data_IF_380542986750
#
_entry.id   IF_380542986750
#
_cell.length_a   1.000
_cell.length_b   1.000
_cell.length_c   1.000
_cell.angle_alpha   90.00
_cell.angle_beta   90.00
_cell.angle_gamma   90.00
#
_symmetry.space_group_name_H-M   'P 1'
#
loop_
_entity.id
_entity.type
_entity.pdbx_description
1 polymer ?
#
# COMPACT_ATOMS: atom_id res chain seq x y z
N UNK A 1 7.27 22.82 -15.82
CA UNK A 1 5.89 23.38 -14.80
C UNK A 1 5.62 23.16 -13.87
N UNK A 2 5.50 23.81 -12.78
CA UNK A 2 5.03 23.29 -11.39
C UNK A 2 3.38 22.58 -11.59
N UNK A 3 3.30 21.23 -10.94
CA UNK A 3 1.68 20.67 -10.87
C UNK A 3 1.93 21.51 -9.59
N UNK A 4 0.10 21.55 -9.47
CA UNK A 4 -0.79 22.08 -8.24
C UNK A 4 0.04 21.26 -7.27
N UNK A 5 0.28 21.62 -6.18
CA UNK A 5 0.60 21.00 -4.43
C UNK A 5 -0.73 21.11 -4.00
N UNK A 6 -0.85 19.70 -2.98
CA UNK A 6 -1.69 19.91 -2.22
C UNK A 6 -1.75 19.41 -1.25
N UNK A 7 -1.92 20.08 -0.08
CA UNK A 7 -1.85 19.47 1.34
C UNK A 7 -2.55 19.11 2.08
N UNK A 8 -2.53 17.92 2.84
CA UNK A 8 -3.60 17.58 3.78
C UNK A 8 -3.19 17.42 4.96
N UNK A 9 -3.82 17.60 5.87
CA UNK A 9 -3.81 16.99 7.24
C UNK A 9 -4.92 16.31 7.48
N UNK A 10 -4.57 14.32 7.91
CA UNK A 10 -5.43 13.95 8.70
C UNK A 10 -4.80 12.95 9.34
N UNK A 11 -5.46 13.10 11.09
CA UNK A 11 -5.09 12.82 11.80
C UNK A 11 -3.60 13.35 12.71
N UNK A 12 -3.72 14.56 12.63
CA UNK A 12 -2.65 15.14 12.82
C UNK A 12 -0.96 15.01 11.95
N UNK A 13 -1.34 14.29 10.96
CA UNK A 13 -0.38 14.47 9.58
C UNK A 13 -0.68 15.25 8.69
N UNK A 14 0.32 15.74 8.04
CA UNK A 14 0.31 16.16 7.05
C UNK A 14 1.03 15.56 6.16
N UNK A 15 0.42 15.28 4.69
CA UNK A 15 0.64 14.70 3.51
C UNK A 15 0.39 15.28 2.48
N UNK A 16 1.60 15.10 1.63
CA UNK A 16 1.73 16.25 0.36
C UNK A 16 2.02 15.52 -0.74
N UNK A 17 0.94 15.92 -1.83
CA UNK A 17 0.65 15.28 -2.98
C UNK A 17 0.63 16.17 -3.90
N UNK A 18 2.20 15.60 -4.97
CA UNK A 18 2.01 16.01 -6.36
C UNK A 18 0.97 15.71 -7.39
N UNK A 19 0.21 16.33 -7.83
CA UNK A 19 -0.72 15.72 -8.87
C UNK A 19 0.51 16.28 -10.22
N UNK A 20 0.51 15.73 -11.23
CA UNK A 20 0.69 15.50 -12.54
C UNK A 20 -0.01 16.52 -13.52
N UNK A 21 0.80 17.82 -13.95
CA UNK A 21 0.46 17.96 -15.09
C UNK A 21 -0.25 17.65 -15.73
N UNK A 22 0.01 16.33 -16.17
CA UNK A 22 -0.73 15.33 -17.44
C UNK A 22 -2.29 15.53 -16.90
N UNK A 23 -2.96 16.00 -17.19
CA UNK A 23 -4.25 15.46 -16.70
C UNK A 23 -5.18 17.22 -18.18
N UNK A 24 -4.05 17.07 -18.91
CA UNK A 24 -4.62 18.21 -20.37
C UNK A 24 -4.66 17.02 -21.19
N UNK A 25 -6.01 16.30 -21.24
CA UNK A 25 -6.15 15.20 -22.51
C UNK A 25 -6.51 14.11 -22.01
N UNK A 26 -7.52 13.79 -21.39
CA UNK A 26 -8.58 13.11 -21.17
C UNK A 26 -9.84 13.24 -21.95
N UNK A 27 -10.03 13.07 -23.81
CA UNK A 27 -10.75 12.96 -24.66
C UNK A 27 -11.42 11.07 -24.57
N UNK A 28 -10.93 10.51 -22.95
CA UNK A 28 -11.99 9.36 -23.41
C UNK A 28 -13.17 9.55 -23.39
N UNK A 29 -13.95 9.12 -24.55
CA UNK A 29 -14.75 8.89 -24.16
C UNK A 29 -16.02 7.97 -23.09
N UNK A 30 -16.66 8.62 -22.47
CA UNK A 30 -16.49 7.90 -20.99
C UNK A 30 -17.90 6.71 -21.44
N UNK A 31 -18.24 6.17 -22.27
CA UNK A 31 -18.70 5.14 -22.50
C UNK A 31 -17.48 4.11 -22.77
N UNK A 32 -15.99 4.28 -22.31
CA UNK A 32 -14.95 3.59 -22.28
C UNK A 32 -14.24 3.07 -21.10
N UNK A 33 -14.92 4.25 -20.17
CA UNK A 33 -14.70 4.31 -18.97
C UNK A 33 -15.66 3.68 -18.28
N UNK A 34 -17.23 3.61 -18.85
CA UNK A 34 -18.19 2.84 -18.45
C UNK A 34 -18.25 1.41 -18.32
N UNK A 35 -17.82 1.10 -19.69
CA UNK A 35 -18.17 -0.68 -20.20
C UNK A 35 -17.44 -1.23 -19.74
N UNK A 36 -16.17 -0.75 -18.42
CA UNK A 36 -15.66 -1.83 -17.58
C UNK A 36 -16.73 -2.38 -16.66
N UNK A 37 -17.54 -3.98 -17.05
CA UNK A 37 -18.53 -4.54 -16.30
C UNK A 37 -17.41 -5.01 -15.13
N UNK A 38 -18.72 -4.93 -13.91
CA UNK A 38 -17.62 -5.38 -12.46
C UNK A 38 -16.39 -6.33 -13.06
N UNK A 39 -15.37 -5.66 -12.72
CA UNK A 39 -14.06 -6.70 -12.50
C UNK A 39 -14.57 -7.62 -11.88
N UNK A 40 -13.90 -9.09 -12.41
CA UNK A 40 -13.80 -10.37 -11.53
C UNK A 40 -13.25 -10.21 -10.93
N UNK A 41 -12.30 -10.92 -9.64
CA UNK A 41 -11.59 -10.38 -8.56
C UNK A 41 -9.70 -10.05 -9.16
N UNK A 42 -9.53 -11.46 -10.23
CA UNK A 42 -8.61 -11.05 -11.31
C UNK A 42 -8.48 -9.89 -11.75
N UNK A 43 -9.57 -9.25 -12.31
CA UNK A 43 -9.08 -8.12 -12.83
C UNK A 43 -8.41 -6.60 -12.22
N UNK A 44 -8.92 -6.89 -10.80
CA UNK A 44 -8.20 -5.92 -9.95
C UNK A 44 -7.39 -5.43 -9.90
N UNK A 45 -6.09 -6.67 -9.79
CA UNK A 45 -4.87 -7.38 -9.74
C UNK A 45 -4.32 -6.63 -11.19
N UNK A 46 -4.86 -6.04 -12.32
CA UNK A 46 -3.85 -5.78 -13.42
C UNK A 46 -4.15 -4.57 -14.04
N UNK A 47 -4.90 -3.30 -13.44
CA UNK A 47 -4.88 -1.98 -13.76
C UNK A 47 -4.12 -0.97 -13.50
N UNK A 48 -3.49 0.29 -14.21
CA UNK A 48 -2.40 1.06 -13.72
C UNK A 48 -3.03 2.18 -12.91
N UNK A 49 -1.84 2.63 -12.07
CA UNK A 49 -2.30 4.16 -11.15
C UNK A 49 -2.74 4.85 -11.61
N UNK A 50 -3.84 5.66 -10.74
CA UNK A 50 -4.61 6.85 -10.49
C UNK A 50 -6.32 7.00 -11.70
N UNK A 51 -6.03 6.61 -12.61
CA UNK A 51 -7.42 6.66 -13.60
C UNK A 51 -8.34 6.02 -13.23
N UNK A 52 -8.24 4.95 -12.52
CA UNK A 52 -9.54 3.70 -12.50
C UNK A 52 -9.95 3.77 -10.98
N UNK A 53 -9.97 4.92 -10.16
CA UNK A 53 -10.35 5.19 -8.77
C UNK A 53 -12.14 4.84 -9.15
N UNK A 54 -13.04 3.93 -8.83
CA UNK A 54 -14.53 3.56 -9.30
C UNK A 54 -14.74 2.85 -7.70
N UNK A 55 -15.36 3.78 -6.88
CA UNK A 55 -15.97 3.11 -5.44
C UNK A 55 -17.60 3.33 -5.83
N UNK A 56 -18.41 2.07 -5.71
CA UNK A 56 -19.92 2.45 -5.35
C UNK A 56 -20.12 3.02 -3.99
N UNK A 57 -20.07 4.32 -4.07
CA UNK A 57 -20.39 5.32 -2.67
C UNK A 57 -21.99 5.15 -2.32
N UNK A 58 -21.84 5.53 -1.14
CA UNK A 58 -23.25 6.60 -0.97
C UNK A 58 -22.87 8.13 -0.09
N UNK A 59 -23.40 8.69 -0.71
CA UNK A 59 -23.35 9.85 -0.13
C UNK A 59 -25.09 10.74 -0.32
N UNK A 60 -25.18 10.50 1.02
CA UNK A 60 -26.84 10.76 0.50
C UNK A 60 -26.65 12.85 1.27
N UNK A 61 -27.62 13.26 1.52
CA UNK A 61 -27.41 14.72 1.28
C UNK A 61 -27.36 15.66 0.09
N UNK A 62 -26.55 15.13 -1.11
CA UNK A 62 -26.63 15.38 -1.76
C UNK A 62 -27.80 15.78 -2.99
N UNK A 63 -27.49 17.13 -3.62
CA UNK A 63 -28.43 17.96 -4.77
C UNK A 63 -28.14 18.57 -5.69
N UNK A 64 -28.94 17.99 -6.55
CA UNK A 64 -28.70 18.91 -7.80
C UNK A 64 -29.68 20.38 -8.01
N UNK A 65 -28.35 21.02 -8.31
CA UNK A 65 -29.25 22.40 -8.60
C UNK A 65 -29.26 22.90 -9.93
N UNK A 66 -30.57 23.61 -10.23
CA UNK A 66 -30.54 24.08 -11.56
C UNK A 66 -30.65 25.39 -12.00
N UNK A 67 -29.65 25.96 -12.71
CA UNK A 67 -28.89 27.05 -12.91
C UNK A 67 -29.75 27.54 -14.02
N UNK A 68 -30.51 26.69 -15.10
CA UNK A 68 -31.25 27.08 -16.15
C UNK A 68 -32.75 26.08 -15.70
N UNK A 69 -33.66 27.28 -16.70
CA UNK A 69 -35.13 26.09 -16.80
C UNK A 69 -34.75 25.00 -17.90
N UNK A 70 -36.02 24.50 -17.09
CA UNK A 70 -36.09 23.52 -18.76
C UNK A 70 -37.55 23.34 -18.53
N UNK A 71 -37.98 22.61 -19.71
CA UNK A 71 -39.39 22.20 -19.48
C UNK A 71 -39.60 21.02 -18.13
N UNK A 72 -39.21 20.58 -17.57
CA UNK A 72 -39.61 19.73 -16.81
C UNK A 72 -38.35 20.04 -15.02
N UNK A 73 -38.20 21.16 -15.11
CA UNK A 73 -37.50 21.88 -14.03
C UNK A 73 -37.58 22.68 -14.06
N UNK A 74 -37.83 23.37 -12.60
CA UNK A 74 -37.52 24.50 -12.31
C UNK A 74 -36.53 25.70 -12.28
N UNK A 75 -36.22 26.86 -12.43
CA UNK A 75 -35.02 27.09 -12.31
C UNK A 75 -35.33 27.89 -11.04
N UNK A 76 -33.79 27.71 -10.42
CA UNK A 76 -33.11 27.68 -8.78
C UNK A 76 -33.51 27.21 -7.96
N UNK A 77 -34.25 25.89 -8.59
CA UNK A 77 -34.66 24.58 -7.71
C UNK A 77 -33.33 23.61 -7.18
N UNK A 78 -33.60 22.74 -6.00
CA UNK A 78 -32.61 21.93 -5.49
C UNK A 78 -33.32 20.49 -5.56
N UNK A 79 -33.10 19.56 -6.51
CA UNK A 79 -33.25 18.23 -6.45
C UNK A 79 -32.50 17.55 -5.55
N UNK A 80 -32.91 16.87 -4.42
CA UNK A 80 -32.51 15.72 -3.23
C UNK A 80 -31.94 14.59 -4.49
N UNK A 81 -30.87 14.18 -4.36
CA UNK A 81 -30.42 12.93 -4.66
C UNK A 81 -29.45 12.32 -3.98
N UNK A 82 -28.86 11.00 -4.39
CA UNK A 82 -27.68 10.07 -3.68
C UNK A 82 -26.67 9.93 -4.62
N UNK A 83 -25.75 10.14 -4.37
CA UNK A 83 -24.41 9.69 -4.96
C UNK A 83 -24.08 8.07 -5.02
N UNK A 84 -24.50 7.21 -5.68
CA UNK A 84 -23.87 5.70 -5.51
C UNK A 84 -23.47 5.28 -6.30
N UNK A 85 -22.36 6.04 -7.17
CA UNK A 85 -21.22 5.65 -7.90
C UNK A 85 -20.68 7.20 -8.14
N UNK A 86 -18.80 7.12 -7.74
CA UNK A 86 -18.20 8.52 -8.15
C UNK A 86 -16.82 8.19 -8.85
N UNK A 87 -16.65 9.12 -9.52
CA UNK A 87 -15.16 9.05 -10.37
C UNK A 87 -14.64 10.10 -10.36
N UNK A 88 -13.61 10.11 -11.13
CA UNK A 88 -13.06 11.55 -11.51
C UNK A 88 -13.65 11.81 -12.90
N UNK A 89 -14.48 10.92 -13.45
CA UNK A 89 -15.10 11.66 -14.90
C UNK A 89 -16.66 11.88 -14.69
N UNK A 90 -17.19 11.52 -13.49
CA UNK A 90 -18.37 11.57 -13.17
C UNK A 90 -19.23 11.08 -11.94
N UNK A 91 -20.60 11.09 -11.89
CA UNK A 91 -21.00 10.10 -10.98
C UNK A 91 -22.28 9.37 -11.64
N UNK A 92 -22.52 8.39 -10.54
CA UNK A 92 -24.18 7.91 -11.13
C UNK A 92 -25.04 8.36 -9.22
N UNK A 93 -26.21 8.92 -9.84
CA UNK A 93 -27.11 9.39 -8.73
C UNK A 93 -28.39 8.64 -9.02
N UNK A 94 -29.08 8.70 -7.40
CA UNK A 94 -30.29 7.83 -7.88
C UNK A 94 -31.52 9.21 -6.99
N UNK A 95 -31.94 9.49 -7.92
CA UNK A 95 -33.33 10.84 -7.80
C UNK A 95 -34.57 10.51 -8.03
N UNK A 96 -35.56 10.92 -6.56
CA UNK A 96 -37.33 10.62 -7.20
C UNK A 96 -37.87 11.41 -8.03
N UNK A 97 -36.80 12.14 -8.69
CA UNK A 97 -37.57 13.08 -9.97
C UNK A 97 -36.54 12.30 -10.62
N UNK A 98 -37.25 12.54 -12.00
CA UNK A 98 -37.03 12.16 -13.86
C UNK A 98 -35.54 13.18 -14.14
N UNK A 99 -35.19 13.24 -13.83
CA UNK A 99 -33.99 14.10 -14.69
C UNK A 99 -33.88 14.47 -16.48
N UNK A 100 -33.78 15.34 -17.23
CA UNK A 100 -33.96 15.45 -18.53
C UNK A 100 -31.84 15.46 -18.79
N UNK A 101 -32.29 14.53 -19.28
CA UNK A 101 -31.05 14.36 -20.26
C UNK A 101 -30.96 15.36 -21.72
N UNK A 102 -29.18 15.12 -22.30
CA UNK A 102 -28.64 16.35 -23.42
C UNK A 102 -28.11 17.21 -22.85
N UNK A 103 -27.37 17.62 -23.69
CA UNK A 103 -26.35 18.40 -23.83
C UNK A 103 -26.53 20.00 -23.79
N UNK A 104 -28.56 20.26 -23.92
CA UNK A 104 -28.51 22.06 -22.98
C UNK A 104 -28.53 21.71 -21.64
N UNK A 105 -28.86 20.67 -21.08
CA UNK A 105 -28.73 20.62 -19.77
C UNK A 105 -28.03 20.45 -18.50
N UNK A 106 -27.47 21.34 -18.19
CA UNK A 106 -25.99 21.39 -17.85
C UNK A 106 -26.74 21.87 -16.13
N UNK A 107 -27.04 21.11 -14.98
CA UNK A 107 -27.08 21.37 -13.68
C UNK A 107 -25.56 21.27 -12.93
N UNK A 108 -25.67 21.59 -11.51
CA UNK A 108 -24.90 21.83 -10.68
C UNK A 108 -25.00 20.74 -10.03
N UNK A 109 -24.07 19.77 -9.89
CA UNK A 109 -24.47 18.47 -8.41
C UNK A 109 -23.31 18.99 -7.24
N UNK A 110 -24.25 18.90 -6.42
CA UNK A 110 -23.60 19.75 -4.50
C UNK A 110 -24.10 18.27 -4.37
N UNK A 111 -22.00 17.57 -3.47
CA UNK A 111 -22.58 16.76 -2.86
C UNK A 111 -21.62 16.83 -1.30
N UNK A 112 -21.77 16.50 0.02
CA UNK A 112 -20.79 16.69 0.92
C UNK A 112 -19.85 15.56 0.65
N UNK A 113 -18.71 15.60 0.81
CA UNK A 113 -17.64 14.83 0.42
C UNK A 113 -17.28 14.45 1.97
N UNK A 114 -17.83 13.54 3.05
CA UNK A 114 -17.18 13.47 4.39
C UNK A 114 -15.76 12.91 4.22
N UNK A 115 -14.72 13.15 4.82
CA UNK A 115 -14.81 13.87 6.24
C UNK A 115 -14.76 15.11 6.46
N UNK A 116 -14.64 16.07 4.97
CA UNK A 116 -14.53 17.27 5.06
C UNK A 116 -15.82 18.12 5.18
N UNK A 117 -15.52 19.53 5.14
CA UNK A 117 -16.41 20.36 5.74
C UNK A 117 -16.66 21.45 4.36
N UNK A 118 -15.42 20.89 3.08
CA UNK A 118 -16.50 21.17 1.72
C UNK A 118 -17.30 20.62 0.57
N UNK A 119 -18.28 20.78 0.08
CA UNK A 119 -19.13 20.30 -0.31
C UNK A 119 -18.39 20.27 -1.98
N UNK A 120 -18.73 19.35 -2.57
CA UNK A 120 -17.96 18.93 -3.93
C UNK A 120 -19.50 19.79 -4.67
N UNK A 121 -18.80 21.19 -5.70
CA UNK A 121 -19.73 21.64 -6.91
C UNK A 121 -19.24 21.14 -7.82
N UNK A 122 -20.14 21.08 -8.53
CA UNK A 122 -19.65 20.18 -10.24
C UNK A 122 -20.89 20.49 -10.84
N UNK A 123 -20.40 20.96 -12.13
CA UNK A 123 -21.46 20.93 -13.67
C UNK A 123 -21.58 19.73 -14.29
N UNK A 124 -22.59 19.12 -14.22
CA UNK A 124 -22.81 17.97 -14.59
C UNK A 124 -23.71 17.83 -15.73
N UNK A 125 -23.45 17.06 -16.81
CA UNK A 125 -24.41 16.61 -18.23
C UNK A 125 -24.86 15.26 -17.56
N UNK A 126 -26.54 14.97 -17.70
CA UNK A 126 -27.13 13.61 -17.67
C UNK A 126 -26.87 13.07 -19.24
N UNK A 127 -26.44 11.98 -18.99
CA UNK A 127 -26.05 11.14 -20.25
C UNK A 127 -27.50 9.86 -20.56
N UNK A 128 -27.78 8.78 -19.29
CA UNK A 128 -29.06 8.55 -19.67
C UNK A 128 -29.45 8.54 -17.80
N UNK A 129 -30.82 7.94 -17.93
CA UNK A 129 -31.90 7.97 -16.71
C UNK A 129 -32.46 6.60 -16.87
N UNK A 130 -32.26 5.77 -15.95
CA UNK A 130 -33.49 4.82 -16.03
C UNK A 130 -34.09 4.78 -14.87
N UNK A 131 -35.45 4.24 -15.07
CA UNK A 131 -36.04 3.41 -13.74
C UNK A 131 -35.70 2.36 -13.09
N UNK A 132 -35.55 2.50 -11.70
CA UNK A 132 -35.37 1.95 -11.11
C UNK A 132 -36.26 0.95 -9.95
N UNK A 133 -36.68 0.41 -9.76
CA UNK A 133 -37.80 0.23 -8.51
C UNK A 133 -37.11 -0.20 -7.04
N UNK A 134 -36.61 0.91 -6.34
CA UNK A 134 -35.95 0.23 -5.07
C UNK A 134 -36.98 0.44 -3.78
N UNK A 135 -37.73 -1.00 -2.84
CA UNK A 135 -38.15 -0.92 -2.13
C UNK A 135 -39.59 -0.09 -2.62
N UNK A 136 -40.32 -0.24 -3.32
CA UNK A 136 -41.26 -0.45 -3.40
C UNK A 136 -41.58 1.24 -4.20
N UNK A 137 -40.78 1.99 -4.38
CA UNK A 137 -40.54 3.21 -4.78
C UNK A 137 -39.92 3.37 -6.07
N UNK A 138 -40.20 3.78 -7.11
CA UNK A 138 -39.95 4.62 -8.31
C UNK A 138 -39.00 5.32 -8.09
N UNK A 139 -37.78 5.22 -8.65
CA UNK A 139 -36.16 5.87 -8.72
C UNK A 139 -35.85 5.90 -10.10
N UNK A 140 -35.04 7.03 -10.12
CA UNK A 140 -34.81 7.52 -11.52
C UNK A 140 -32.92 7.41 -11.20
N UNK A 141 -32.62 6.41 -11.76
CA UNK A 141 -31.03 6.06 -11.74
C UNK A 141 -30.11 6.98 -12.74
N UNK A 142 -29.27 8.28 -12.61
CA UNK A 142 -29.26 9.07 -13.76
C UNK A 142 -26.93 8.42 -13.63
N UNK A 143 -26.87 8.45 -15.21
CA UNK A 143 -25.76 8.49 -15.18
C UNK A 143 -25.25 9.73 -15.27
N UNK A 144 -24.13 10.62 -14.55
CA UNK A 144 -23.99 12.41 -15.00
C UNK A 144 -22.05 11.85 -15.26
N UNK A 145 -21.71 13.06 -16.28
CA UNK A 145 -20.55 13.39 -16.50
C UNK A 145 -20.06 14.91 -16.15
N UNK A 146 -19.07 15.10 -15.66
CA UNK A 146 -18.33 16.54 -15.13
C UNK A 146 -18.13 17.04 -17.03
N UNK A 147 -18.73 18.69 -16.45
CA UNK A 147 -18.80 19.09 -17.40
C UNK A 147 -17.31 20.16 -17.30
N UNK A 148 -16.08 19.98 -18.06
CA UNK A 148 -14.70 20.51 -17.35
C UNK A 148 -13.76 20.96 -16.67
N UNK A 149 -14.03 19.19 -16.12
CA UNK A 149 -13.64 19.73 -14.57
C UNK A 149 -12.35 20.03 -14.15
N UNK A 150 -12.58 21.02 -13.08
CA UNK A 150 -11.21 21.56 -12.72
C UNK A 150 -10.07 20.57 -12.13
N UNK A 151 -8.80 20.78 -12.03
CA UNK A 151 -7.72 19.85 -11.32
C UNK A 151 -8.29 19.73 -9.98
N UNK A 152 -8.66 20.86 -9.29
CA UNK A 152 -8.75 21.19 -8.01
C UNK A 152 -10.10 20.20 -7.88
N UNK A 153 -11.44 19.94 -8.26
CA UNK A 153 -12.63 19.25 -8.56
C UNK A 153 -11.88 17.53 -8.49
N UNK A 154 -11.14 16.84 -9.59
CA UNK A 154 -10.72 15.97 -9.82
C UNK A 154 -9.48 15.50 -8.55
N UNK A 155 -9.15 16.35 -7.96
CA UNK A 155 -7.93 16.11 -6.89
C UNK A 155 -8.86 15.74 -5.50
N UNK A 156 -9.86 16.49 -5.25
CA UNK A 156 -10.82 16.42 -4.05
C UNK A 156 -11.39 14.69 -4.55
N UNK A 157 -12.19 14.54 -5.29
CA UNK A 157 -12.69 13.32 -5.54
C UNK A 157 -11.84 12.48 -5.46
N UNK A 158 -10.43 12.43 -5.95
CA UNK A 158 -9.39 11.18 -6.01
C UNK A 158 -9.22 10.86 -4.62
N UNK A 159 -9.22 11.88 -3.60
CA UNK A 159 -8.98 12.16 -2.44
C UNK A 159 -9.75 11.39 -1.57
N UNK A 160 -11.36 11.56 -1.36
CA UNK A 160 -12.53 11.19 -1.23
C UNK A 160 -12.61 9.64 -1.37
N UNK A 161 -12.42 9.03 -2.81
CA UNK A 161 -12.15 7.72 -2.43
C UNK A 161 -11.30 6.79 -2.31
N UNK A 162 -10.06 7.18 -1.75
CA UNK A 162 -8.92 6.90 -1.24
C UNK A 162 -9.17 6.79 -0.04
N UNK A 163 -9.86 7.49 0.58
CA UNK A 163 -10.38 7.47 2.01
C UNK A 163 -11.19 6.80 2.28
N UNK A 164 -12.24 6.04 1.29
CA UNK A 164 -13.39 5.07 1.36
C UNK A 164 -12.57 3.97 1.49
N UNK A 165 -11.81 4.12 0.69
CA UNK A 165 -11.24 3.02 0.29
C UNK A 165 -10.45 2.16 0.82
N UNK A 166 -9.88 3.24 1.85
CA UNK A 166 -8.76 2.77 3.22
C UNK A 166 -9.86 2.73 4.16
N UNK A 167 -10.59 3.22 4.64
CA UNK A 167 -11.97 2.66 5.59
C UNK A 167 -13.02 1.01 5.29
N UNK A 168 -13.07 1.04 3.91
CA UNK A 168 -13.10 -0.36 3.41
C UNK A 168 -12.44 -1.34 3.84
N UNK A 169 -11.34 -1.49 3.25
CA UNK A 169 -10.64 -1.94 3.59
C UNK A 169 -9.87 -2.58 5.59
N UNK A 170 -10.28 -1.56 6.17
CA UNK A 170 -10.36 -1.19 7.62
C UNK A 170 -11.76 -2.08 7.81
N UNK A 171 -12.61 -1.96 7.80
CA UNK A 171 -14.21 -2.82 8.08
C UNK A 171 -13.79 -4.13 7.45
N UNK A 172 -13.44 -4.91 6.27
CA UNK A 172 -13.32 -5.82 5.85
C UNK A 172 -12.55 -6.90 6.90
N UNK A 173 -11.69 -5.94 7.16
CA UNK A 173 -10.62 -6.57 8.20
C UNK A 173 -10.96 -6.50 9.69
N UNK A 174 -11.68 -5.45 10.20
CA UNK A 174 -12.60 -5.78 11.71
C UNK A 174 -13.11 -6.46 11.75
N UNK A 175 -14.31 -7.05 10.87
CA UNK A 175 -15.22 -8.31 10.23
C UNK A 175 -14.01 -9.49 10.85
N UNK A 176 -12.72 -10.14 9.82
CA UNK A 176 -12.41 -11.29 9.60
C UNK A 176 -11.28 -11.14 10.63
N UNK A 177 -11.31 -10.22 11.82
CA UNK A 177 -10.32 -10.49 12.86
C UNK A 177 -10.81 -11.61 14.15
N UNK A 178 -12.02 -11.74 13.61
CA UNK A 178 -12.89 -12.52 15.29
C UNK A 178 -12.79 -14.37 14.15
N UNK A 179 -12.68 -14.94 13.64
CA UNK A 179 -13.17 -16.00 12.72
C UNK A 179 -11.89 -17.08 12.24
N UNK A 180 -11.74 -17.73 13.01
CA UNK A 180 -10.51 -18.84 12.90
C UNK A 180 -10.64 -19.49 11.87
N UNK A 181 -12.00 -19.98 11.07
CA UNK A 181 -11.78 -19.96 9.82
C UNK A 181 -11.13 -19.47 8.67
N UNK A 182 -10.97 -18.16 8.86
CA UNK A 182 -10.39 -16.75 7.94
C UNK A 182 -8.96 -17.60 8.47
N UNK A 183 -8.40 -17.58 9.34
CA UNK A 183 -7.47 -17.84 9.32
C UNK A 183 -6.51 -19.29 8.90
N UNK A 184 -7.22 -20.68 8.87
CA UNK A 184 -7.21 -21.49 7.99
C UNK A 184 -7.50 -21.26 6.87
N UNK A 185 -8.58 -20.28 5.93
CA UNK A 185 -8.45 -20.35 4.38
C UNK A 185 -7.24 -19.10 4.11
N UNK A 186 -6.74 -18.50 4.76
CA UNK A 186 -5.55 -17.74 4.47
C UNK A 186 -4.42 -18.66 4.42
N UNK A 187 -4.40 -19.22 5.32
CA UNK A 187 -2.98 -20.57 5.46
C UNK A 187 -2.91 -21.45 3.99
N UNK A 188 -4.44 -21.99 3.95
CA UNK A 188 -4.59 -23.00 2.56
C UNK A 188 -4.33 -22.29 1.73
N UNK A 189 -4.40 -20.78 1.05
CA UNK A 189 -4.23 -19.89 0.45
C UNK A 189 -2.80 -19.58 0.41
N UNK A 190 -1.82 -19.77 1.31
CA UNK A 190 -0.12 -19.10 1.48
C UNK A 190 0.50 -20.60 0.89
N UNK A 191 -0.48 -22.33 1.23
CA UNK A 191 -0.07 -23.44 0.83
C UNK A 191 -0.15 -23.83 -0.87
N UNK A 192 -1.63 -23.20 -1.35
CA UNK A 192 -1.71 -23.22 -2.99
C UNK A 192 -0.11 -22.24 -3.68
N UNK A 193 -0.03 -20.95 -2.88
CA UNK A 193 0.82 -20.24 -3.56
C UNK A 193 2.49 -20.87 -3.47
N UNK A 194 2.69 -21.88 -2.73
CA UNK A 194 3.75 -22.74 -2.77
C UNK A 194 5.00 -21.35 -1.81
N UNK A 195 4.21 -20.84 -0.58
CA UNK A 195 5.12 -19.33 0.12
C UNK A 195 5.96 -20.51 0.90
N UNK A 196 6.98 -19.14 0.82
CA UNK A 196 7.93 -19.80 2.28
C UNK A 196 7.91 -18.87 3.04
N UNK A 197 7.75 -19.39 4.34
CA UNK A 197 7.14 -18.87 5.61
C UNK A 197 8.32 -18.38 6.46
N UNK A 198 8.32 -17.52 7.37
CA UNK A 198 9.58 -17.50 8.26
C UNK A 198 8.94 -17.80 10.25
N UNK A 199 9.64 -18.66 10.31
CA UNK A 199 9.75 -18.77 11.65
C UNK A 199 10.33 -17.82 12.69
N UNK A 200 10.05 -17.29 13.54
CA UNK A 200 10.64 -17.02 14.32
C UNK A 200 10.49 -17.41 15.95
N UNK A 201 11.57 -17.73 16.40
CA UNK A 201 11.19 -18.35 18.13
C UNK A 201 12.51 -18.18 18.83
N UNK A 202 12.33 -17.85 20.21
CA UNK A 202 13.39 -18.07 21.54
C UNK A 202 13.80 -19.74 21.21
N UNK A 203 15.32 -20.06 21.18
CA UNK A 203 15.82 -21.28 21.81
C UNK A 203 15.57 -21.09 23.46
N UNK A 204 16.65 -22.15 23.81
CA UNK A 204 16.27 -22.82 25.45
C UNK A 204 17.23 -21.69 26.22
N UNK A 205 17.79 -20.87 25.64
CA UNK A 205 19.30 -19.54 25.93
C UNK A 205 18.40 -17.76 25.72
N UNK A 206 17.36 -18.14 25.07
CA UNK A 206 16.06 -16.63 25.27
C UNK A 206 16.80 -16.10 24.02
N UNK A 207 17.51 -16.85 22.83
CA UNK A 207 18.51 -16.41 21.84
C UNK A 207 17.35 -16.80 21.08
N UNK A 208 17.10 -14.96 19.83
CA UNK A 208 15.95 -15.31 19.23
C UNK A 208 16.40 -15.68 17.58
N UNK A 209 16.18 -16.81 17.10
CA UNK A 209 16.74 -17.26 15.79
C UNK A 209 14.81 -17.42 14.69
N UNK A 210 15.70 -17.17 13.67
CA UNK A 210 14.69 -17.05 12.61
C UNK A 210 15.17 -17.88 11.19
N UNK A 211 14.03 -18.75 11.28
CA UNK A 211 14.49 -19.90 10.25
C UNK A 211 13.01 -19.64 8.78
N UNK A 212 13.56 -19.96 7.75
CA UNK A 212 12.89 -20.15 6.80
C UNK A 212 11.88 -21.44 6.40
N UNK A 213 11.10 -21.76 6.11
CA UNK A 213 10.61 -23.13 6.14
C UNK A 213 9.30 -23.00 5.22
N UNK A 214 8.10 -24.23 4.84
CA UNK A 214 7.74 -24.41 3.68
C UNK A 214 6.10 -24.85 4.83
N UNK A 215 5.27 -24.66 4.05
CA UNK A 215 3.53 -25.05 4.55
C UNK A 215 3.82 -26.28 3.85
N UNK A 216 3.13 -27.58 4.43
CA UNK A 216 3.02 -28.51 3.80
C UNK A 216 1.27 -28.90 4.07
N UNK A 217 0.83 -28.71 5.30
CA UNK A 217 -0.86 -28.88 5.30
C UNK A 217 -1.27 -27.74 6.26
N UNK A 218 -2.54 -27.59 5.60
CA UNK A 218 -3.10 -26.58 6.68
C UNK A 218 -4.57 -27.14 6.80
N UNK A 219 -4.83 -27.28 7.88
CA UNK A 219 -6.37 -27.47 9.07
C UNK A 219 -7.01 -26.49 9.60
N UNK A 220 -8.19 -26.16 10.00
CA UNK A 220 -8.80 -25.46 10.95
C UNK A 220 -8.06 -25.30 12.12
N UNK A 221 -7.31 -26.17 12.73
CA UNK A 221 -6.81 -25.99 13.98
C UNK A 221 -5.45 -26.49 14.01
N UNK A 222 -4.46 -26.87 12.67
CA UNK A 222 -3.45 -26.67 12.52
C UNK A 222 -2.56 -26.39 11.50
N UNK A 223 -1.56 -26.40 11.43
CA UNK A 223 -0.96 -26.15 10.26
C UNK A 223 0.75 -27.14 10.66
N UNK A 224 0.96 -27.71 9.79
CA UNK A 224 1.84 -28.70 9.05
C UNK A 224 2.93 -27.76 8.26
N UNK A 225 4.74 -27.85 8.93
CA UNK A 225 5.95 -27.25 8.16
C UNK A 225 6.72 -27.95 8.00
N UNK A 226 8.12 -27.65 7.28
CA UNK A 226 8.53 -28.71 7.34
C UNK A 226 9.75 -28.25 8.68
N UNK A 227 10.51 -28.97 9.29
CA UNK A 227 10.78 -28.65 10.54
C UNK A 227 11.96 -27.83 9.98
N UNK A 228 12.42 -26.66 10.54
CA UNK A 228 13.55 -26.25 10.53
C UNK A 228 15.10 -27.13 10.96
N UNK A 229 15.88 -26.87 9.80
CA UNK A 229 17.76 -27.78 9.73
C UNK A 229 18.03 -26.76 11.06
N UNK A 230 18.02 -25.99 11.49
CA UNK A 230 19.03 -24.86 12.51
C UNK A 230 19.54 -26.15 13.59
N UNK A 231 20.92 -26.04 14.23
CA UNK A 231 21.12 -26.71 15.30
C UNK A 231 19.87 -26.60 16.33
N UNK A 232 19.90 -25.31 16.47
CA UNK A 232 18.91 -24.92 17.79
C UNK A 232 17.60 -25.82 17.65
N UNK A 233 16.62 -25.59 16.32
CA UNK A 233 15.25 -25.57 15.95
C UNK A 233 14.75 -27.17 16.51
N UNK A 234 15.89 -28.43 16.63
CA UNK A 234 15.20 -29.70 17.07
C UNK A 234 14.74 -29.88 18.67
N UNK A 235 15.61 -28.62 19.52
CA UNK A 235 15.25 -28.40 21.03
C UNK A 235 13.97 -26.54 21.44
N UNK A 236 13.50 -26.63 20.38
CA UNK A 236 12.53 -25.28 20.32
C UNK A 236 11.66 -26.16 20.88
N UNK A 237 11.38 -26.08 22.41
CA UNK A 237 10.90 -26.49 23.37
C UNK A 237 8.92 -26.24 22.85
N UNK A 238 8.29 -27.19 23.16
CA UNK A 238 6.88 -27.43 22.63
C UNK A 238 5.98 -26.06 23.41
N UNK A 239 6.69 -25.81 24.69
CA UNK A 239 5.77 -24.75 25.33
C UNK A 239 6.05 -23.01 24.79
N UNK A 240 7.33 -22.90 23.95
CA UNK A 240 8.12 -21.35 23.57
C UNK A 240 6.66 -21.54 22.33
N UNK A 241 6.66 -19.36 22.29
CA UNK A 241 5.61 -18.70 21.44
C UNK A 241 6.30 -18.92 20.32
N UNK A 242 5.95 -19.39 19.04
CA UNK A 242 6.00 -18.79 17.94
C UNK A 242 5.75 -18.08 17.10
N UNK A 243 6.57 -17.02 16.63
CA UNK A 243 5.53 -16.38 15.55
C UNK A 243 6.16 -16.13 14.40
N UNK A 244 4.66 -16.93 13.51
CA UNK A 244 4.55 -16.98 12.18
C UNK A 244 4.68 -15.97 11.44
N UNK A 245 5.82 -15.32 10.65
CA UNK A 245 6.02 -14.24 10.07
C UNK A 245 5.67 -14.87 8.08
N UNK A 246 4.56 -14.61 7.48
CA UNK A 246 4.45 -14.68 6.14
C UNK A 246 4.88 -14.02 4.90
N UNK A 247 6.03 -14.32 4.30
CA UNK A 247 6.21 -13.36 3.43
C UNK A 247 5.59 -13.79 1.83
N UNK A 248 5.33 -12.20 1.18
CA UNK A 248 4.58 -12.09 -0.17
C UNK A 248 5.59 -12.67 -0.88
N UNK A 249 5.65 -12.39 -2.70
CA UNK A 249 6.34 -12.60 -3.73
C UNK A 249 7.35 -11.85 -3.65
N UNK A 250 7.63 -10.42 -3.18
CA UNK A 250 8.72 -10.02 -2.72
C UNK A 250 9.37 -9.50 -1.31
N UNK A 251 9.35 -10.75 -0.50
CA UNK A 251 9.86 -10.83 0.65
C UNK A 251 9.82 -9.96 1.30
N UNK A 252 8.11 -9.23 1.43
CA UNK A 252 8.12 -8.57 2.61
C UNK A 252 6.63 -9.21 3.62
N UNK A 253 7.12 -9.23 4.65
CA UNK A 253 6.31 -9.94 5.72
C UNK A 253 4.84 -9.38 5.65
N UNK A 254 4.49 -10.62 4.91
CA UNK A 254 2.76 -9.60 5.14
C UNK A 254 1.61 -10.17 6.07
N UNK A 255 1.71 -10.85 6.62
CA UNK A 255 1.24 -10.99 8.07
C UNK A 255 1.78 -11.97 8.90
N UNK A 256 1.67 -11.65 10.43
CA UNK A 256 2.78 -12.16 11.42
C UNK A 256 0.82 -13.30 12.37
N UNK A 257 1.74 -14.15 12.78
CA UNK A 257 0.35 -15.00 13.62
C UNK A 257 1.04 -15.30 14.74
N UNK A 258 0.69 -15.13 16.01
CA UNK A 258 1.31 -16.03 16.52
C UNK A 258 1.03 -17.26 16.96
N UNK A 259 1.54 -18.29 17.08
CA UNK A 259 1.59 -20.12 17.71
C UNK A 259 2.23 -20.79 18.58
N UNK A 260 2.29 -22.09 18.80
CA UNK A 260 2.86 -22.86 19.45
C UNK A 260 2.97 -23.86 18.96
N UNK A 261 4.16 -24.97 18.76
CA UNK A 261 4.31 -26.13 18.63
C UNK A 261 3.39 -27.07 19.55
N UNK A 262 2.80 -28.01 18.86
CA UNK A 262 1.66 -28.93 18.53
C UNK A 262 2.84 -30.16 19.07
N UNK A 263 3.68 -30.60 18.65
CA UNK A 263 4.24 -31.32 18.38
C UNK A 263 5.12 -31.49 17.33
N UNK A 264 6.30 -32.78 16.75
CA UNK A 264 6.84 -32.84 15.37
C UNK A 264 6.25 -34.77 15.20
N UNK A 265 6.31 -34.80 14.36
CA UNK A 265 6.38 -35.71 13.19
C UNK A 265 7.64 -36.70 12.88
N UNK A 266 8.00 -37.88 13.17
CA UNK A 266 9.68 -37.93 12.74
C UNK A 266 9.54 -38.73 11.66
N UNK A 267 10.25 -38.55 10.79
CA UNK A 267 10.13 -39.55 9.49
C UNK A 267 11.46 -38.72 8.70
N UNK A 268 11.65 -39.33 7.15
CA UNK A 268 13.03 -38.54 6.31
C UNK A 268 12.94 -37.22 5.67
N UNK A 269 11.62 -36.90 6.22
CA UNK A 269 11.46 -35.39 6.41
C UNK A 269 10.74 -34.83 7.78
N UNK A 270 12.15 -34.40 8.81
CA UNK A 270 10.87 -34.38 10.05
C UNK A 270 10.04 -32.79 9.53
N UNK A 271 8.61 -32.95 10.31
CA UNK A 271 7.67 -32.63 9.86
C UNK A 271 7.01 -31.45 11.55
N UNK A 272 7.22 -29.96 11.62
CA UNK A 272 6.39 -29.61 12.35
C UNK A 272 5.06 -29.34 12.88
N UNK A 273 4.36 -29.37 13.88
CA UNK A 273 2.61 -29.55 13.54
C UNK A 273 2.55 -28.46 14.69
N UNK A 274 2.04 -27.08 13.63
CA UNK A 274 1.90 -25.90 14.77
C UNK A 274 0.49 -25.52 14.62
N UNK A 275 -0.39 -24.96 15.88
CA UNK A 275 -1.82 -24.14 16.27
C UNK A 275 -1.46 -23.50 15.32
N UNK A 276 -2.85 -23.80 14.70
CA UNK A 276 -3.22 -22.46 13.75
C UNK A 276 -3.36 -21.01 14.54
N UNK A 277 -2.70 -19.89 14.43
CA UNK A 277 -2.42 -18.90 14.69
C UNK A 277 -4.30 -18.22 15.02
N UNK A 278 -4.57 -18.08 16.41
CA UNK A 278 -5.82 -17.47 16.41
C UNK A 278 -5.92 -16.04 15.49
N UNK A 279 -5.46 -15.51 15.24
CA UNK A 279 -5.57 -14.22 14.62
C UNK A 279 -3.93 -13.95 14.25
N UNK A 280 -4.45 -13.48 12.15
CA UNK A 280 -3.10 -13.12 11.55
C UNK A 280 -3.22 -11.25 11.72
N UNK A 281 -2.08 -10.82 12.32
CA UNK A 281 -2.08 -8.77 12.12
C UNK A 281 -1.52 -9.39 10.93
N UNK A 282 -2.01 -8.50 9.75
CA UNK A 282 -1.66 -8.19 8.48
C UNK A 282 -0.71 -6.74 9.35
N UNK A 283 1.33 -7.38 9.11
CA UNK A 283 1.81 -6.24 9.33
C UNK A 283 1.84 -5.31 8.41
N UNK A 284 1.29 -4.03 9.04
CA UNK A 284 1.06 -2.89 7.64
C UNK A 284 1.65 -2.41 6.81
N UNK A 285 1.70 -2.67 5.72
CA UNK A 285 2.39 -1.75 4.55
C UNK A 285 3.51 -0.81 5.55
N UNK A 286 4.95 -0.66 4.67
CA UNK A 286 6.09 0.45 5.05
C UNK A 286 5.29 1.37 4.73
N UNK A 287 5.34 2.51 5.48
CA UNK A 287 5.08 4.18 5.24
C UNK A 287 5.61 4.40 3.19
N UNK A 288 7.23 3.74 3.55
CA UNK A 288 7.75 4.00 2.08
C UNK A 288 7.62 2.35 1.41
N UNK A 289 7.46 2.72 0.02
CA UNK A 289 7.69 1.57 -0.67
C UNK A 289 9.53 0.95 -0.75
N UNK A 290 10.13 0.33 -0.39
CA UNK A 290 10.91 -0.24 -0.72
C UNK A 290 10.92 -1.15 -1.71
N UNK A 291 12.69 -0.93 -2.50
CA UNK A 291 12.65 -1.33 -3.91
C UNK A 291 14.72 -1.63 -3.90
N UNK A 292 14.62 -3.11 -4.15
CA UNK A 292 16.63 -3.81 -4.12
C UNK A 292 17.00 -2.21 -5.21
N UNK A 293 18.09 -2.46 -4.67
CA UNK A 293 18.85 -1.32 -5.63
C UNK A 293 20.65 -1.79 -5.40
N UNK A 294 21.09 -1.52 -6.86
CA UNK A 294 22.95 -1.99 -6.17
C UNK A 294 23.42 -0.63 -6.68
N UNK A 295 23.99 0.17 -5.05
CA UNK A 295 24.51 1.59 -5.40
C UNK A 295 25.65 1.08 -4.81
N UNK A 296 26.66 0.91 -5.81
CA UNK A 296 28.33 0.37 -5.46
C UNK A 296 28.54 1.34 -4.55
N UNK A 297 28.91 3.02 -4.80
CA UNK A 297 29.05 4.00 -4.55
C UNK A 297 29.32 4.16 -3.63
N UNK A 298 28.17 4.06 -2.69
CA UNK A 298 27.94 4.68 -1.12
C UNK A 298 29.24 4.73 -0.54
N UNK A 299 29.22 5.73 0.26
CA UNK A 299 30.22 5.79 1.03
C UNK A 299 29.72 6.77 2.26
N UNK A 300 29.63 5.56 3.23
CA UNK A 300 29.30 6.06 4.98
C UNK A 300 30.69 6.56 6.41
N UNK A 301 30.38 8.01 6.34
CA UNK A 301 30.89 8.68 7.50
C UNK A 301 30.47 8.53 8.68
N UNK A 302 31.43 6.96 9.40
CA UNK A 302 31.41 7.01 10.80
C UNK A 302 31.91 8.14 11.74
N UNK A 303 30.85 8.32 12.49
CA UNK A 303 31.56 9.73 13.71
C UNK A 303 31.73 8.91 14.78
N UNK A 304 33.13 8.68 15.59
CA UNK A 304 32.97 8.44 16.65
C UNK A 304 33.22 9.40 17.52
N UNK A 305 32.24 9.80 18.26
CA UNK A 305 31.96 10.78 19.17
C UNK A 305 32.80 10.78 20.58
N UNK A 306 32.92 8.94 20.98
CA UNK A 306 33.88 8.83 22.11
C UNK A 306 35.57 9.11 21.85
N UNK A 307 36.15 9.89 20.62
CA UNK A 307 37.26 9.66 20.87
C UNK A 307 37.37 11.50 20.74
N UNK A 308 38.32 11.84 21.25
CA UNK A 308 38.43 13.35 21.40
C UNK A 308 39.86 13.84 20.74
N UNK A 309 39.97 14.16 19.49
CA UNK A 309 38.86 15.13 18.59
C UNK A 309 37.98 13.87 18.01
N UNK A 310 36.88 14.24 18.24
CA UNK A 310 35.58 13.36 17.43
C UNK A 310 36.82 12.52 15.91
N UNK A 311 36.42 11.46 15.72
CA UNK A 311 37.58 10.95 14.43
C UNK A 311 36.83 10.79 13.69
N UNK A 312 36.56 10.66 12.16
CA UNK A 312 35.90 10.50 11.40
C UNK A 312 36.22 9.34 10.41
N UNK A 313 35.83 8.04 10.17
CA UNK A 313 36.00 7.26 8.99
C UNK A 313 34.84 6.77 8.30
N UNK A 314 35.70 7.16 6.52
CA UNK A 314 35.10 6.87 5.78
C UNK A 314 35.08 4.80 5.33
N UNK A 315 34.00 4.82 5.38
CA UNK A 315 33.58 3.30 5.16
C UNK A 315 32.99 3.22 3.91
N UNK A 316 33.72 1.84 3.33
CA UNK A 316 33.05 1.42 1.48
C UNK A 316 31.72 0.81 2.16
N UNK A 317 30.46 1.06 1.31
CA UNK A 317 29.37 0.31 1.82
C UNK A 317 28.45 0.19 -0.04
N UNK A 318 27.55 -0.60 0.32
CA UNK A 318 26.69 -1.18 -0.91
C UNK A 318 25.32 -0.82 -0.68
N UNK A 319 24.70 -0.06 -1.24
CA UNK A 319 23.18 0.24 -0.53
C UNK A 319 22.32 -0.79 -1.82
N UNK A 320 21.52 -1.73 -0.78
CA UNK A 320 21.17 -2.75 -1.77
C UNK A 320 19.53 -2.93 -1.69
N UNK A 321 18.89 -2.26 -0.75
CA UNK A 321 17.48 -1.31 -0.81
C UNK A 321 17.28 -0.24 -0.27
N UNK A 322 16.48 0.54 -1.12
CA UNK A 322 16.26 2.03 -0.93
C UNK A 322 14.84 2.15 -0.73
N UNK A 323 14.31 3.28 0.18
CA UNK A 323 13.40 3.56 0.26
C UNK A 323 13.53 5.25 0.45
N UNK A 324 12.21 6.02 0.56
CA UNK A 324 12.35 7.64 1.41
C UNK A 324 12.60 7.60 2.40
N UNK A 325 12.53 6.22 3.29
CA UNK A 325 12.39 6.87 4.61
C UNK A 325 13.58 5.70 5.36
N UNK A 326 14.01 4.71 4.16
CA UNK A 326 15.28 4.18 5.04
C UNK A 326 16.56 3.02 3.56
N UNK A 327 16.81 2.97 4.11
CA UNK A 327 17.99 2.37 3.32
C UNK A 327 19.03 0.59 3.80
N UNK A 328 18.64 -0.32 3.20
CA UNK A 328 19.72 -1.33 3.61
C UNK A 328 21.17 -1.61 3.06
N UNK A 329 22.21 -1.42 3.60
CA UNK A 329 23.32 -1.12 3.75
C UNK A 329 24.31 -2.33 3.70
N UNK A 330 24.95 -3.04 3.04
CA UNK A 330 26.16 -3.71 3.44
C UNK A 330 27.48 -2.93 3.37
N UNK A 331 28.19 -3.69 4.25
CA UNK A 331 29.64 -3.38 4.45
C UNK A 331 30.16 -4.42 4.68
N UNK A 332 31.78 -4.58 4.78
CA UNK A 332 32.78 -5.60 5.06
C UNK A 332 33.40 -5.01 6.27
N UNK A 333 32.72 -3.61 6.17
CA UNK A 333 33.25 -3.54 8.18
C UNK A 333 31.89 -3.76 8.95
N UNK A 334 31.87 -3.85 10.75
CA UNK A 334 31.10 -3.69 11.43
C UNK A 334 30.88 -2.02 11.79
N UNK A 335 29.45 -2.13 11.42
CA UNK A 335 29.01 -0.60 12.85
C UNK A 335 28.08 -0.62 14.12
N UNK A 336 28.38 0.52 14.71
CA UNK A 336 27.44 0.89 16.01
C UNK A 336 26.09 0.75 15.56
N UNK A 337 25.22 -0.40 16.26
CA UNK A 337 23.85 -0.32 16.00
C UNK A 337 23.27 0.73 17.57
N UNK A 338 22.13 1.12 16.98
CA UNK A 338 21.03 2.08 17.52
C UNK A 338 21.69 3.54 17.27
N UNK A 339 20.81 4.21 18.54
CA UNK A 339 20.22 5.63 18.26
C UNK A 339 21.20 6.53 18.29
N UNK A 340 21.88 6.42 19.06
CA UNK A 340 23.86 6.82 19.86
C UNK A 340 24.86 6.91 19.10
N UNK A 341 24.27 6.32 17.48
CA UNK A 341 25.64 6.23 16.69
C UNK A 341 25.29 7.14 15.40
N UNK A 342 26.25 8.14 15.67
CA UNK A 342 26.15 9.29 14.63
C UNK A 342 26.81 8.61 12.98
N UNK A 343 26.26 8.33 12.04
CA UNK A 343 26.29 8.18 10.72
C UNK A 343 26.39 8.90 9.53
N UNK A 344 26.97 9.22 8.67
CA UNK A 344 26.27 10.06 7.42
C UNK A 344 26.53 9.36 6.04
N UNK A 345 25.38 8.65 5.78
CA UNK A 345 25.51 8.23 4.91
C UNK A 345 25.20 8.87 3.32
N UNK A 346 26.29 8.92 2.71
CA UNK A 346 26.08 9.42 1.19
C UNK A 346 26.41 8.27 -0.15
N UNK A 347 25.72 8.51 -1.02
CA UNK A 347 25.64 8.04 -2.18
C UNK A 347 25.13 8.44 -2.98
N UNK A 348 24.94 8.06 -4.77
CA UNK A 348 25.02 8.57 -5.95
C UNK A 348 23.36 7.36 -6.18
N UNK A 349 22.26 8.13 -7.01
CA UNK A 349 21.16 7.34 -7.10
C UNK A 349 21.58 6.87 -8.95
N UNK A 350 22.35 7.34 -9.47
CA UNK A 350 22.55 7.11 -11.06
C UNK A 350 23.83 7.47 -11.20
N UNK A 351 24.85 6.89 -11.77
CA UNK A 351 26.06 7.51 -12.82
C UNK A 351 26.15 8.87 -12.77
N UNK A 352 26.61 9.74 -12.80
CA UNK A 352 26.70 10.93 -12.25
C UNK A 352 25.42 11.98 -11.91
N UNK A 353 25.03 11.52 -11.15
CA UNK A 353 24.06 12.14 -10.72
C UNK A 353 24.53 12.63 -9.38
N UNK A 354 23.89 13.87 -8.39
CA UNK A 354 24.02 14.45 -7.55
C UNK A 354 24.42 13.75 -6.22
N UNK A 355 25.63 13.58 -5.25
CA UNK A 355 25.49 13.16 -4.70
C UNK A 355 23.92 13.26 -3.07
N UNK A 356 23.60 12.02 -2.54
CA UNK A 356 22.82 12.64 -1.85
C UNK A 356 23.33 11.90 -0.63
N UNK A 357 23.42 13.11 0.15
CA UNK A 357 23.66 12.86 2.02
C UNK A 357 23.03 12.96 2.74
N UNK A 358 22.86 12.15 3.81
CA UNK A 358 22.36 12.39 5.00
C UNK A 358 22.56 11.44 6.19
N UNK A 359 21.89 12.17 7.20
CA UNK A 359 22.30 11.50 8.68
C UNK A 359 21.59 9.92 8.58
N UNK A 360 22.49 9.20 9.33
CA UNK A 360 21.53 7.69 9.37
C UNK A 360 21.98 7.21 10.47
N UNK A 361 20.37 6.64 10.84
CA UNK A 361 20.48 5.75 12.41
C UNK A 361 20.37 4.03 11.79
N UNK A 362 21.75 3.65 12.57
CA UNK A 362 21.28 1.76 11.91
C UNK A 362 20.34 1.33 13.52
N UNK A 363 19.35 0.56 12.42
CA UNK A 363 18.09 0.50 13.35
C UNK A 363 18.98 -1.26 13.70
N UNK A 364 19.01 -2.28 12.92
CA UNK A 364 19.47 -3.49 12.80
C UNK A 364 20.50 -3.63 12.07
N UNK A 365 20.98 -4.79 12.96
CA UNK A 365 22.76 -5.26 11.50
C UNK A 365 22.38 -6.96 11.57
N UNK A 366 23.14 -7.64 10.47
CA UNK A 366 22.88 -9.21 10.69
C UNK A 366 24.25 -9.07 10.31
N UNK A 367 24.99 -10.01 10.94
CA UNK A 367 26.48 -10.84 10.15
C UNK A 367 25.97 -11.99 8.94
N UNK A 368 26.83 -12.14 7.89
CA UNK A 368 26.54 -13.34 7.01
C UNK A 368 28.00 -13.50 6.44
N UNK A 369 28.23 -14.77 6.55
CA UNK A 369 29.23 -15.79 6.67
C UNK A 369 29.40 -15.97 5.41
N UNK A 370 30.17 -15.82 4.64
CA UNK A 370 30.59 -15.68 2.87
C UNK A 370 31.84 -16.27 2.70
N UNK A 371 32.36 -16.97 1.74
CA UNK A 371 33.58 -17.51 0.99
C UNK A 371 34.61 -16.80 1.06
N UNK A 372 34.52 -15.41 1.26
CA UNK A 372 35.18 -14.48 0.57
C UNK A 372 35.07 -13.06 1.78
N UNK A 373 34.40 -13.36 2.76
CA UNK A 373 35.04 -12.96 4.31
C UNK A 373 33.28 -12.73 5.03
N UNK A 374 33.44 -12.17 5.93
CA UNK A 374 32.17 -11.59 6.72
C UNK A 374 31.44 -10.49 6.02
N UNK A 375 30.42 -10.84 5.60
CA UNK A 375 29.77 -9.52 5.15
C UNK A 375 28.56 -8.88 6.34
N UNK A 376 28.69 -7.66 6.53
CA UNK A 376 27.68 -7.11 7.50
C UNK A 376 26.11 -6.30 6.68
N UNK A 377 25.35 -7.10 6.71
CA UNK A 377 23.97 -6.30 6.48
C UNK A 377 23.63 -5.40 7.43
N UNK A 378 23.22 -4.12 6.95
CA UNK A 378 22.61 -2.95 8.07
C UNK A 378 21.38 -2.57 7.50
N UNK A 379 20.48 -2.35 8.41
CA UNK A 379 18.87 -1.68 8.11
C UNK A 379 19.19 -0.38 8.77
N UNK A 380 18.97 0.91 8.43
CA UNK A 380 19.47 2.06 8.38
C UNK A 380 18.11 2.82 8.34
N UNK A 381 17.90 4.14 9.35
CA UNK A 381 16.40 4.69 8.85
C UNK A 381 17.12 6.12 8.71
N UNK A 382 16.65 6.74 7.81
CA UNK A 382 17.45 8.12 6.87
C UNK A 382 16.22 9.10 8.24
N UNK A 383 17.46 10.28 8.39
CA UNK A 383 17.45 11.06 9.24
C UNK A 383 17.29 12.51 8.91
N UNK A 384 16.21 13.37 8.71
CA UNK A 384 16.87 14.58 7.93
C UNK A 384 16.05 14.66 6.52
N UNK A 385 16.24 13.97 5.56
CA UNK A 385 16.08 13.50 4.56
C UNK A 385 15.54 14.89 3.78
N UNK A 386 16.47 16.02 3.16
CA UNK A 386 15.62 16.75 2.34
C UNK A 386 15.18 16.44 1.24
N UNK A 387 15.99 15.25 0.66
CA UNK A 387 15.82 14.79 -1.12
C UNK A 387 14.79 13.60 -0.65
N UNK A 388 13.76 13.54 -0.25
CA UNK A 388 13.22 12.35 0.42
C UNK A 388 12.11 11.88 -0.88
N UNK A 389 11.89 12.77 -2.44
CA UNK A 389 11.00 12.94 -3.30
C UNK A 389 11.62 12.41 -4.37
N UNK A 390 12.99 12.90 -4.38
CA UNK A 390 14.07 12.38 -5.06
C UNK A 390 14.22 10.64 -5.05
N UNK A 391 14.26 10.30 -4.24
CA UNK A 391 14.56 9.08 -4.05
C UNK A 391 13.34 8.22 -4.49
N UNK A 392 12.15 9.21 -3.30
CA UNK A 392 10.78 7.90 -3.82
C UNK A 392 10.50 8.22 -5.52
N UNK A 393 10.85 9.48 -6.21
CA UNK A 393 10.91 9.01 -7.85
C UNK A 393 11.80 8.29 -8.44
N UNK A 394 12.91 8.24 -7.96
CA UNK A 394 13.81 6.87 -8.61
C UNK A 394 13.09 5.52 -8.18
N UNK A 395 12.68 5.48 -6.96
CA UNK A 395 12.22 3.90 -6.55
C UNK A 395 11.38 3.53 -7.46
N UNK A 396 9.87 4.48 -7.54
CA UNK A 396 8.81 4.15 -8.31
C UNK A 396 9.93 4.26 -10.00
N UNK A 397 10.77 5.00 -10.71
CA UNK A 397 11.21 4.65 -11.94
C UNK A 397 11.71 3.31 -11.98
N UNK A 398 12.49 2.95 -10.94
CA UNK A 398 13.15 1.42 -11.44
C UNK A 398 11.81 0.31 -11.01
N UNK A 399 10.82 0.32 -10.80
CA UNK A 399 9.57 -0.66 -10.12
C UNK A 399 9.20 -0.05 -11.61
N UNK A 400 8.61 0.92 -12.07
CA UNK A 400 8.11 0.79 -13.47
C UNK A 400 8.67 -0.02 -14.50
N UNK A 401 10.05 0.40 -14.82
CA UNK A 401 11.24 -0.65 -15.43
C UNK A 401 10.88 -2.12 -15.42
N UNK A 402 11.23 -2.69 -14.18
CA UNK A 402 10.75 -3.41 -13.81
C UNK A 402 9.62 -4.32 -14.26
N UNK A 403 8.48 -3.73 -14.06
CA UNK A 403 7.00 -4.14 -14.84
C UNK A 403 6.96 -4.25 -16.24
N UNK A 404 7.92 -3.21 -16.69
CA UNK A 404 8.20 -3.46 -18.69
C UNK A 404 8.59 -4.67 -18.42
N UNK A 405 10.08 -4.78 -18.28
CA UNK A 405 10.28 -6.37 -18.34
C UNK A 405 9.93 -7.13 -18.28
N UNK A 406 9.16 -7.04 -16.80
CA UNK A 406 8.47 -8.68 -17.04
C UNK A 406 6.80 -8.64 -18.08
N UNK A 407 6.91 -8.12 -18.61
CA UNK A 407 5.53 -7.75 -19.29
C UNK A 407 5.91 -7.96 -20.87
N UNK A 408 7.08 -7.97 -20.75
CA UNK A 408 8.21 -8.03 -22.24
C UNK A 408 8.45 -9.39 -22.23
N UNK A 409 8.80 -10.09 -20.66
CA UNK A 409 9.36 -11.70 -20.98
C UNK A 409 7.85 -12.56 -21.75
N UNK A 410 8.24 -13.36 -22.54
CA UNK A 410 7.55 -14.54 -22.91
C UNK A 410 7.08 -15.73 -22.11
#
# INVERSE_FOLDING_TARGET
MPGDRVELEHMGRRIKFVVPATFRGVDAEPEALWRFDRPSDDAIRRLPARADMRHAVWISGATIEVDSASDLLVQGARYPVTVVDLSAGGARIESGTDLPEGADFEPTLVAPLAPGPELLRATVRILDTEPANRFGRLRYQSRTRFVRPSQRLVSEIARYLYVVAAARQRRRFSAAAHDTSYAAERARGLLRDGRIIQLEYSDASGAADVVSTEILSASEQSLSVRAPVAPGARDADLTMPITLAVHDRVDRVSAIGDTQRLGAVGGATPVWRLAMPERFRQRTAREFVRWPVNLPEATVIAVDAATHPPTQRKLRAVVSDLSAGGASVRSDEPWPVGPAAAHHLTFRLTRGATPIGTRIEVVAGSRRHQPEGPRHDYRCRLLGLAERDRIAQHVFRLQAEERRHQRAAP
#
